data_IF_308271754044
#
_entry.id   IF_308271754044
#
_cell.length_a   1.000
_cell.length_b   1.000
_cell.length_c   1.000
_cell.angle_alpha   90.00
_cell.angle_beta   90.00
_cell.angle_gamma   90.00
#
_symmetry.space_group_name_H-M   'P 1'
#
loop_
_entity.id
_entity.type
_entity.pdbx_description
1 polymer ?
#
# COMPACT_ATOMS: atom_id res chain seq x y z
N UNK A 1 115.72 -49.73 44.66
CA UNK A 1 116.21 -48.76 45.71
C UNK A 1 114.61 -47.99 44.99
N UNK A 2 114.06 -47.45 45.91
CA UNK A 2 112.36 -46.73 45.90
C UNK A 2 112.36 -45.78 45.49
N UNK A 3 111.60 -44.88 44.29
CA UNK A 3 111.29 -43.64 43.92
C UNK A 3 109.90 -43.77 44.03
N UNK A 4 108.95 -43.17 44.74
CA UNK A 4 107.53 -42.77 44.78
C UNK A 4 107.31 -41.92 44.07
N UNK A 5 106.57 -41.64 42.94
CA UNK A 5 106.02 -40.85 42.18
C UNK A 5 104.67 -40.05 42.96
N UNK A 6 104.66 -38.74 42.69
CA UNK A 6 103.00 -38.43 43.25
C UNK A 6 102.00 -38.13 42.66
N UNK A 7 101.12 -39.25 43.31
CA UNK A 7 100.08 -38.90 42.56
C UNK A 7 99.46 -37.11 41.59
N UNK A 8 99.38 -36.52 40.96
CA UNK A 8 98.68 -35.24 40.34
C UNK A 8 97.39 -35.48 40.03
N UNK A 9 96.41 -35.26 41.12
CA UNK A 9 95.31 -35.39 41.09
C UNK A 9 94.42 -33.94 40.01
N UNK A 10 93.70 -34.49 39.15
CA UNK A 10 93.45 -33.51 38.60
C UNK A 10 91.86 -33.24 39.06
N UNK A 11 91.88 -31.74 39.54
CA UNK A 11 90.62 -31.04 39.96
C UNK A 11 89.85 -31.20 38.66
N UNK A 12 89.30 -31.69 38.24
CA UNK A 12 88.08 -31.77 36.86
C UNK A 12 86.84 -30.44 37.75
N UNK A 13 86.94 -29.18 37.18
CA UNK A 13 86.27 -28.22 37.35
C UNK A 13 84.73 -28.29 36.48
N UNK A 14 83.88 -28.85 37.02
CA UNK A 14 82.74 -28.94 36.16
C UNK A 14 82.07 -27.51 36.09
N UNK A 15 82.26 -26.86 34.48
CA UNK A 15 81.29 -25.92 34.76
C UNK A 15 80.10 -26.27 34.12
N UNK A 16 78.69 -25.59 34.97
CA UNK A 16 77.73 -25.71 34.87
C UNK A 16 77.29 -25.19 33.25
N UNK A 17 77.00 -26.38 32.28
CA UNK A 17 76.44 -25.52 31.31
C UNK A 17 74.82 -25.32 31.56
N UNK A 18 74.61 -23.47 31.54
CA UNK A 18 73.55 -23.15 32.00
C UNK A 18 73.09 -23.81 30.45
N UNK A 19 72.30 -24.72 30.10
CA UNK A 19 70.69 -24.89 29.70
C UNK A 19 70.23 -23.63 29.15
N UNK A 20 70.60 -22.85 28.04
CA UNK A 20 69.92 -21.87 27.89
C UNK A 20 68.54 -22.66 27.15
N UNK A 21 67.58 -22.69 27.96
CA UNK A 21 66.00 -23.03 27.61
C UNK A 21 65.50 -21.83 26.15
N UNK A 22 65.61 -22.08 25.53
CA UNK A 22 65.32 -21.83 24.07
C UNK A 22 63.94 -22.01 24.64
N UNK A 23 63.22 -20.72 24.83
CA UNK A 23 61.68 -20.62 25.25
C UNK A 23 61.52 -20.58 23.63
N UNK A 24 60.36 -20.99 23.23
CA UNK A 24 59.64 -20.08 21.85
C UNK A 24 59.21 -19.23 22.03
N UNK A 25 59.12 -17.95 21.38
CA UNK A 25 58.64 -16.91 21.35
C UNK A 25 57.02 -17.02 21.65
N UNK A 26 56.92 -16.57 23.12
CA UNK A 26 55.45 -16.39 22.97
C UNK A 26 54.47 -15.58 22.45
N UNK A 27 53.93 -16.30 20.62
CA UNK A 27 53.06 -15.40 20.18
C UNK A 27 52.16 -14.58 21.01
N UNK A 28 52.22 -13.51 21.08
CA UNK A 28 50.83 -12.71 21.44
C UNK A 28 50.02 -12.70 20.28
N UNK A 29 48.88 -13.76 20.79
CA UNK A 29 47.44 -13.62 20.05
C UNK A 29 47.06 -12.31 19.35
N UNK A 30 47.70 -11.95 18.43
CA UNK A 30 47.63 -10.62 17.67
C UNK A 30 46.12 -10.36 17.34
N UNK A 31 45.33 -11.34 17.23
CA UNK A 31 43.83 -11.41 17.29
C UNK A 31 43.88 -11.14 15.15
N UNK A 32 45.28 -11.28 14.41
CA UNK A 32 45.20 -11.93 13.05
C UNK A 32 45.23 -13.30 12.44
N UNK A 33 44.90 -14.06 13.55
CA UNK A 33 45.31 -15.33 13.42
C UNK A 33 43.76 -15.94 13.36
N UNK A 34 42.88 -14.92 13.94
CA UNK A 34 40.87 -15.40 14.34
C UNK A 34 40.86 -15.91 12.53
N UNK A 35 40.40 -17.25 13.04
CA UNK A 35 40.07 -17.74 12.18
C UNK A 35 38.22 -17.29 11.83
N UNK A 36 38.83 -16.36 11.24
CA UNK A 36 36.93 -15.77 9.94
C UNK A 36 36.31 -16.94 9.59
N UNK A 37 35.32 -17.03 10.30
CA UNK A 37 34.26 -18.05 9.85
C UNK A 37 32.57 -17.13 9.18
N UNK A 38 32.78 -16.92 8.05
CA UNK A 38 31.71 -16.43 7.03
C UNK A 38 30.44 -17.59 7.00
N UNK A 39 29.16 -17.25 7.10
CA UNK A 39 28.14 -18.14 6.68
C UNK A 39 27.16 -17.32 6.14
N UNK A 40 26.69 -17.67 4.86
CA UNK A 40 25.42 -16.65 4.36
C UNK A 40 24.03 -17.54 4.93
N UNK A 41 22.68 -16.62 4.66
CA UNK A 41 21.60 -16.98 4.36
C UNK A 41 21.07 -16.28 3.37
N UNK A 42 20.03 -16.63 3.11
CA UNK A 42 19.37 -16.03 2.14
C UNK A 42 18.41 -15.19 2.56
N UNK A 43 17.17 -14.26 2.24
CA UNK A 43 16.78 -13.69 2.52
C UNK A 43 15.50 -13.62 1.13
N UNK A 44 14.51 -13.49 1.81
CA UNK A 44 13.71 -13.92 0.67
C UNK A 44 12.45 -12.68 0.74
N UNK A 45 11.93 -12.55 0.04
CA UNK A 45 10.68 -11.66 -0.13
C UNK A 45 9.72 -11.77 -1.30
N UNK A 46 8.34 -11.66 -1.16
CA UNK A 46 7.63 -11.59 -2.45
C UNK A 46 6.33 -10.99 -1.77
N UNK A 47 6.64 -9.97 -3.53
CA UNK A 47 5.73 -8.94 -3.46
C UNK A 47 4.37 -9.29 -4.06
N UNK A 48 3.46 -9.52 -3.67
CA UNK A 48 1.80 -9.86 -4.75
C UNK A 48 1.36 -9.02 -4.92
N UNK A 49 0.34 -8.62 -5.53
CA UNK A 49 -0.60 -7.76 -6.72
C UNK A 49 -1.22 -7.34 -5.33
N UNK A 50 -1.95 -6.24 -4.96
CA UNK A 50 -2.73 -5.13 -4.19
C UNK A 50 -2.69 -3.86 -4.36
N UNK A 51 -4.11 -3.43 -3.90
CA UNK A 51 -4.50 -2.44 -4.01
C UNK A 51 -4.87 -1.87 -2.57
N UNK A 52 -4.87 -0.36 -2.64
CA UNK A 52 -5.22 0.37 -1.25
C UNK A 52 -6.31 1.57 -1.87
N UNK A 53 -7.17 1.59 -1.10
CA UNK A 53 -8.18 2.56 -1.37
C UNK A 53 -7.78 3.59 -0.53
N UNK A 54 -7.75 5.02 -1.02
CA UNK A 54 -7.21 6.22 -0.67
C UNK A 54 -5.75 6.34 -0.88
N UNK A 55 -5.02 7.33 -0.05
CA UNK A 55 -3.92 7.36 -0.37
C UNK A 55 -2.71 7.36 1.27
N UNK A 56 -3.42 7.07 2.05
CA UNK A 56 -2.61 6.85 3.05
C UNK A 56 -2.52 5.24 3.32
N UNK A 57 -1.77 4.88 4.72
CA UNK A 57 -1.47 3.35 4.60
C UNK A 57 -2.35 2.45 5.11
N UNK A 58 -3.91 2.99 4.82
CA UNK A 58 -4.74 1.63 5.28
C UNK A 58 -5.69 2.29 4.37
N UNK A 59 -7.04 1.38 4.31
CA UNK A 59 -8.23 1.54 3.31
C UNK A 59 -9.03 2.67 3.77
N UNK A 60 -9.48 3.86 2.85
CA UNK A 60 -10.64 4.91 4.01
C UNK A 60 -11.22 3.95 3.90
N UNK A 61 -12.69 4.26 4.74
CA UNK A 61 -13.38 3.58 5.15
C UNK A 61 -14.36 4.74 4.14
N UNK A 62 -14.52 5.71 3.79
CA UNK A 62 -15.65 6.67 2.85
C UNK A 62 -14.35 7.44 2.20
N UNK A 63 -14.94 7.57 0.77
CA UNK A 63 -14.34 9.10 -0.01
C UNK A 63 -15.43 10.07 -0.16
N UNK A 64 -15.97 10.62 1.07
CA UNK A 64 -16.36 11.54 1.51
C UNK A 64 -18.02 12.36 0.59
N UNK A 65 -18.56 12.88 0.71
CA UNK A 65 -19.48 12.94 0.16
C UNK A 65 -19.60 13.86 -1.36
N UNK A 66 -20.34 13.55 -2.38
CA UNK A 66 -20.99 14.64 -3.39
C UNK A 66 -21.88 15.20 -2.81
N UNK A 67 -21.46 16.62 -3.03
CA UNK A 67 -23.51 17.35 -2.36
C UNK A 67 -23.52 18.09 -4.27
N UNK A 68 -24.77 18.55 -4.16
CA UNK A 68 -25.38 19.30 -5.63
C UNK A 68 -25.82 21.05 -4.78
N UNK A 69 -25.65 20.65 -3.78
CA UNK A 69 -25.40 22.12 -2.65
C UNK A 69 -26.80 22.26 -2.74
N UNK A 70 -27.26 23.91 -2.23
CA UNK A 70 -28.68 24.27 -1.85
C UNK A 70 -29.16 24.33 -2.84
N UNK A 71 -30.61 23.96 -3.50
CA UNK A 71 -31.16 24.17 -4.69
C UNK A 71 -32.22 24.93 -4.20
N UNK A 72 -32.62 25.75 -4.87
CA UNK A 72 -34.36 26.59 -4.50
C UNK A 72 -35.12 26.09 -5.56
N UNK A 73 -34.82 25.43 -6.49
CA UNK A 73 -35.87 25.19 -7.29
C UNK A 73 -34.65 23.99 -8.61
N UNK A 74 -35.70 23.35 -9.42
CA UNK A 74 -35.54 21.96 -10.32
C UNK A 74 -35.99 21.64 -11.38
N UNK A 75 -36.55 22.96 -12.41
CA UNK A 75 -36.63 23.07 -13.60
C UNK A 75 -36.05 23.24 -14.22
N UNK A 76 -34.43 22.83 -13.91
CA UNK A 76 -33.22 22.25 -15.11
C UNK A 76 -32.24 21.26 -14.08
N UNK A 77 -31.67 19.87 -14.86
CA UNK A 77 -30.98 19.77 -14.39
C UNK A 77 -29.54 19.99 -13.67
N UNK A 78 -28.97 19.18 -12.76
CA UNK A 78 -27.88 19.80 -12.04
C UNK A 78 -26.63 19.08 -12.29
N UNK A 79 -25.70 19.73 -12.97
CA UNK A 79 -24.27 18.95 -12.49
C UNK A 79 -23.49 19.09 -11.81
N UNK A 80 -23.10 18.54 -10.83
CA UNK A 80 -21.38 18.66 -10.48
C UNK A 80 -19.88 17.11 -10.46
N UNK A 81 -19.21 17.40 -10.29
CA UNK A 81 -18.11 16.68 -10.30
C UNK A 81 -17.60 16.61 -8.97
N UNK A 82 -17.01 15.15 -8.65
CA UNK A 82 -16.39 14.99 -7.38
C UNK A 82 -15.03 15.11 -7.35
N UNK A 83 -14.62 15.73 -6.10
CA UNK A 83 -12.90 16.33 -5.85
C UNK A 83 -12.47 15.43 -4.50
N UNK A 84 -11.33 15.46 -3.90
CA UNK A 84 -10.53 14.36 -3.63
C UNK A 84 -11.34 14.47 -2.32
N UNK A 85 -12.10 13.12 -1.50
CA UNK A 85 -12.24 13.73 -0.34
C UNK A 85 -13.56 14.28 -0.05
N UNK A 86 -14.44 14.49 -1.44
CA UNK A 86 -15.30 14.58 -1.48
C UNK A 86 -16.22 13.55 -2.86
N UNK A 87 -15.63 12.60 -2.52
CA UNK A 87 -16.52 11.75 -3.69
C UNK A 87 -15.62 10.72 -4.64
N UNK A 88 -14.56 11.82 -5.01
CA UNK A 88 -13.51 10.54 -5.73
C UNK A 88 -13.53 9.90 -4.87
N UNK A 89 -12.74 8.84 -6.25
CA UNK A 89 -12.34 7.37 -5.84
C UNK A 89 -10.67 7.42 -5.76
N UNK A 90 -10.01 7.77 -5.01
CA UNK A 90 -8.95 7.25 -5.33
C UNK A 90 -8.08 6.20 -4.42
N UNK A 91 -6.66 5.53 -5.63
CA UNK A 91 -6.50 4.28 -5.31
C UNK A 91 -5.09 4.22 -5.62
N UNK A 92 -4.21 2.92 -4.87
CA UNK A 92 -2.93 3.02 -4.91
C UNK A 92 -3.05 1.32 -5.28
N UNK A 93 -2.34 1.23 -6.27
CA UNK A 93 -2.17 -0.50 -6.63
C UNK A 93 -0.58 -0.73 -7.04
N UNK A 94 -0.27 -1.92 -6.77
CA UNK A 94 0.87 -2.52 -7.91
C UNK A 94 0.71 -2.32 -9.12
N UNK A 95 1.94 -2.05 -9.51
CA UNK A 95 2.23 -1.66 -11.10
C UNK A 95 1.58 -2.89 -11.78
N UNK A 96 0.83 -2.22 -12.83
CA UNK A 96 0.26 -3.23 -14.43
C UNK A 96 -0.80 -3.98 -13.59
N UNK A 97 -1.51 -4.05 -12.56
CA UNK A 97 -2.45 -4.54 -11.65
C UNK A 97 -3.98 -4.34 -12.30
N UNK A 98 -4.27 -5.33 -13.03
CA UNK A 98 -5.62 -4.74 -13.14
C UNK A 98 -6.55 -4.72 -12.75
N UNK A 99 -7.63 -3.42 -12.72
CA UNK A 99 -8.29 -3.21 -11.64
C UNK A 99 -9.45 -2.86 -12.75
N UNK A 100 -10.92 -3.07 -11.31
CA UNK A 100 -12.13 -2.97 -11.99
C UNK A 100 -13.07 -2.43 -11.05
N UNK A 101 -13.38 -0.93 -11.15
CA UNK A 101 -13.99 0.12 -10.09
C UNK A 101 -15.60 -0.17 -10.38
N UNK A 102 -16.62 -0.60 -10.00
CA UNK A 102 -17.72 -0.86 -9.68
C UNK A 102 -18.49 -0.01 -8.40
N UNK A 103 -19.67 0.77 -9.21
CA UNK A 103 -20.65 1.50 -8.42
C UNK A 103 -22.17 0.70 -8.10
N UNK A 104 -22.61 0.31 -7.22
CA UNK A 104 -23.94 -0.31 -7.14
C UNK A 104 -24.90 1.08 -7.38
N UNK A 105 -26.53 0.49 -6.78
CA UNK A 105 -27.09 1.18 -7.28
C UNK A 105 -27.96 2.52 -6.62
N UNK A 106 -27.13 2.41 -5.05
CA UNK A 106 -27.20 3.32 -4.22
C UNK A 106 -28.47 2.26 -3.09
N UNK A 107 -28.61 3.33 -2.00
CA UNK A 107 -29.75 2.40 -1.12
C UNK A 107 -30.51 2.75 -1.54
N UNK A 108 -31.15 3.35 -2.83
CA UNK A 108 -32.96 3.85 -2.72
C UNK A 108 -33.09 3.14 -4.42
N UNK A 109 -32.01 2.58 -4.87
CA UNK A 109 -32.35 1.84 -6.05
C UNK A 109 -32.18 0.60 -6.34
N UNK A 110 -32.60 -0.19 -7.18
CA UNK A 110 -32.24 -1.60 -7.41
C UNK A 110 -31.27 -1.87 -8.64
N UNK A 111 -31.22 -0.55 -9.95
CA UNK A 111 -30.90 -0.88 -10.76
C UNK A 111 -30.34 0.74 -11.56
N UNK A 112 -29.69 1.14 -11.80
CA UNK A 112 -29.11 2.66 -12.27
C UNK A 112 -29.64 2.47 -13.67
N UNK A 113 -30.09 1.88 -14.47
CA UNK A 113 -30.17 1.75 -15.76
C UNK A 113 -31.70 2.80 -15.79
N UNK A 114 -32.50 2.73 -14.55
CA UNK A 114 -33.51 4.13 -14.29
C UNK A 114 -33.20 5.23 -13.44
N UNK A 115 -31.89 5.06 -13.71
CA UNK A 115 -31.22 6.39 -12.10
C UNK A 115 -31.43 5.54 -10.71
N UNK A 116 -30.67 6.47 -10.25
CA UNK A 116 -30.40 6.31 -8.68
C UNK A 116 -31.15 7.13 -7.76
N UNK A 117 -31.63 7.21 -6.57
CA UNK A 117 -32.47 8.43 -6.05
C UNK A 117 -32.33 8.97 -4.70
N UNK A 118 -32.30 10.14 -4.34
CA UNK A 118 -32.04 10.65 -3.46
C UNK A 118 -33.55 10.76 -3.02
N UNK A 119 -32.91 9.98 -1.59
CA UNK A 119 -34.62 9.89 -0.59
C UNK A 119 -34.71 10.94 0.59
N UNK A 120 -35.77 11.13 1.08
CA UNK A 120 -36.50 12.10 2.34
C UNK A 120 -37.41 11.59 2.50
N UNK A 121 -37.44 10.58 3.58
CA UNK A 121 -38.92 9.90 3.70
C UNK A 121 -39.49 9.04 2.34
N UNK A 122 -40.81 9.69 1.71
CA UNK A 122 -41.08 8.20 0.67
C UNK A 122 -41.08 9.45 -0.99
N UNK A 123 -40.49 11.02 -0.88
CA UNK A 123 -39.84 11.64 -1.33
C UNK A 123 -38.65 11.51 -2.52
N UNK A 124 -38.43 11.49 -3.56
CA UNK A 124 -37.65 11.05 -4.14
C UNK A 124 -37.21 11.71 -5.41
N UNK A 125 -36.10 12.05 -5.15
CA UNK A 125 -34.61 12.91 -6.25
C UNK A 125 -34.05 11.78 -7.19
N UNK A 126 -34.36 11.97 -8.64
CA UNK A 126 -33.86 11.12 -9.48
C UNK A 126 -32.40 11.53 -9.72
N UNK A 127 -31.20 11.08 -9.64
CA UNK A 127 -29.58 11.36 -9.88
C UNK A 127 -29.10 10.04 -10.62
N UNK A 128 -28.24 10.40 -11.14
CA UNK A 128 -26.74 9.73 -12.10
C UNK A 128 -25.68 10.06 -11.75
N UNK A 129 -24.91 8.79 -11.85
CA UNK A 129 -23.46 9.19 -11.51
C UNK A 129 -22.95 8.86 -13.50
N UNK A 130 -21.74 9.19 -13.35
CA UNK A 130 -21.26 8.79 -14.78
C UNK A 130 -19.43 8.99 -14.65
N UNK A 131 -18.92 8.29 -15.62
CA UNK A 131 -17.78 7.96 -15.67
C UNK A 131 -16.99 9.65 -16.52
N UNK A 132 -17.47 10.15 -17.02
CA UNK A 132 -16.88 10.57 -18.63
C UNK A 132 -17.97 12.43 -18.00
N UNK A 133 -16.67 13.34 -18.18
CA UNK A 133 -17.64 14.94 -18.38
C UNK A 133 -18.88 14.99 -18.82
N UNK A 134 -18.87 14.47 -20.60
CA UNK A 134 -19.94 14.12 -20.98
C UNK A 134 -20.91 13.66 -21.14
N UNK A 135 -21.19 12.75 -19.58
CA UNK A 135 -22.31 12.48 -18.70
C UNK A 135 -22.66 11.21 -19.76
N UNK A 136 -22.01 10.45 -20.55
CA UNK A 136 -22.54 9.54 -21.56
C UNK A 136 -22.16 7.96 -21.44
N UNK A 137 -21.03 7.71 -19.88
CA UNK A 137 -21.44 6.55 -19.47
C UNK A 137 -21.91 6.51 -18.42
N UNK A 138 -23.07 5.85 -18.04
CA UNK A 138 -23.31 5.53 -16.67
C UNK A 138 -22.23 4.71 -15.57
N UNK A 139 -21.81 4.98 -15.07
CA UNK A 139 -20.85 4.20 -13.74
C UNK A 139 -22.11 3.32 -13.32
N UNK A 140 -21.76 1.90 -13.00
CA UNK A 140 -22.51 0.86 -11.97
C UNK A 140 -21.39 -0.21 -12.56
N UNK A 141 -21.84 -1.48 -12.09
CA UNK A 141 -21.33 -2.74 -12.13
C UNK A 141 -21.15 -3.61 -12.70
N UNK A 142 -21.43 -3.19 -14.02
CA UNK A 142 -21.40 -4.40 -15.20
C UNK A 142 -22.77 -5.03 -15.49
N UNK A 143 -23.34 -5.06 -14.16
CA UNK A 143 -25.04 -5.35 -14.20
C UNK A 143 -26.44 -5.18 -13.48
N UNK A 144 -25.95 -3.99 -13.14
CA UNK A 144 -27.18 -3.24 -12.93
C UNK A 144 -27.64 -2.12 -14.08
N UNK A 145 -27.02 -2.32 -15.12
CA UNK A 145 -27.92 -1.18 -15.93
C UNK A 145 -26.85 -0.31 -16.28
N UNK A 146 -25.66 -0.20 -15.96
CA UNK A 146 -24.19 0.35 -15.90
C UNK A 146 -23.24 0.10 -16.17
N UNK A 147 -21.63 0.43 -16.95
CA UNK A 147 -20.28 -0.11 -16.68
C UNK A 147 -19.82 -0.07 -15.68
N UNK A 148 -19.07 -0.81 -15.28
CA UNK A 148 -17.85 -0.80 -14.47
C UNK A 148 -16.74 -0.21 -15.16
N UNK A 149 -15.96 0.67 -14.68
CA UNK A 149 -14.98 1.20 -15.15
C UNK A 149 -13.44 -0.08 -14.74
N UNK A 150 -13.13 -0.68 -16.26
CA UNK A 150 -11.98 -1.88 -15.70
C UNK A 150 -10.23 -1.04 -17.08
N UNK A 151 -9.46 -0.96 -15.66
CA UNK A 151 -8.18 -0.56 -16.54
C UNK A 151 -6.97 -1.34 -16.17
N UNK A 152 -5.85 -1.35 -16.54
CA UNK A 152 -4.36 -1.63 -15.79
C UNK A 152 -3.94 -0.67 -14.86
N UNK A 153 -3.56 -0.70 -13.47
CA UNK A 153 -3.01 0.10 -12.62
C UNK A 153 -1.63 0.50 -13.78
N UNK A 154 -1.39 2.48 -13.25
CA UNK A 154 -0.52 2.72 -14.44
C UNK A 154 1.58 1.79 -13.78
N UNK A 155 1.96 1.69 -14.48
CA UNK A 155 3.62 1.02 -14.21
C UNK A 155 4.42 2.21 -13.27
N UNK A 156 4.07 3.15 -12.90
CA UNK A 156 4.35 3.89 -12.03
C UNK A 156 3.94 3.97 -10.26
N UNK A 157 3.00 3.02 -10.23
CA UNK A 157 2.21 2.60 -8.95
C UNK A 157 1.72 4.23 -8.53
N UNK A 158 1.84 4.91 -9.28
CA UNK A 158 1.33 6.16 -7.98
C UNK A 158 0.04 6.20 -8.35
N UNK A 159 -0.37 7.14 -7.18
CA UNK A 159 -1.99 7.16 -6.80
C UNK A 159 -2.45 7.51 -8.15
N UNK A 160 -3.93 7.29 -8.52
CA UNK A 160 -4.94 7.76 -9.42
C UNK A 160 -6.53 8.19 -8.52
N UNK A 161 -6.77 9.08 -9.15
CA UNK A 161 -8.05 9.92 -8.66
C UNK A 161 -8.61 9.62 -9.80
N UNK A 162 -10.10 9.02 -9.73
CA UNK A 162 -10.95 9.07 -10.47
C UNK A 162 -12.26 9.69 -10.31
N UNK A 163 -12.65 11.11 -10.97
CA UNK A 163 -13.56 11.96 -10.67
C UNK A 163 -14.84 11.37 -11.19
N UNK A 164 -15.98 11.34 -10.13
CA UNK A 164 -17.21 10.96 -10.23
C UNK A 164 -18.11 11.98 -11.08
N UNK A 165 -18.79 12.14 -12.15
CA UNK A 165 -19.48 13.22 -12.59
C UNK A 165 -20.81 12.87 -12.46
N UNK A 166 -21.87 13.88 -11.73
CA UNK A 166 -23.01 13.15 -11.04
C UNK A 166 -23.61 14.73 -11.52
N UNK A 167 -25.23 13.88 -12.00
CA UNK A 167 -26.40 14.98 -12.31
C UNK A 167 -27.56 14.56 -11.82
N UNK A 168 -28.27 16.13 -10.91
CA UNK A 168 -29.50 15.25 -10.38
C UNK A 168 -30.29 16.23 -11.29
N UNK A 169 -31.41 15.32 -11.96
CA UNK A 169 -32.51 15.55 -12.85
C UNK A 169 -33.37 16.96 -12.55
N UNK A 170 -34.19 17.63 -13.50
CA UNK A 170 -35.09 18.33 -12.96
C UNK A 170 -36.21 17.77 -12.76
N UNK A 171 -37.03 17.66 -12.00
CA UNK A 171 -38.24 17.45 -10.82
C UNK A 171 -39.34 18.59 -11.24
N UNK A 172 -40.39 17.85 -11.82
CA UNK A 172 -42.20 18.93 -11.43
C UNK A 172 -42.78 17.78 -11.13
N UNK A 173 -43.85 18.52 -10.13
CA UNK A 173 -43.34 19.76 -8.98
C UNK A 173 -42.32 19.78 -8.22
N UNK A 174 -42.44 20.28 -7.57
CA UNK A 174 -41.03 20.56 -6.94
C UNK A 174 -41.44 19.79 -5.70
N UNK A 175 -40.16 19.21 -4.64
CA UNK A 175 -39.97 18.30 -3.94
C UNK A 175 -40.74 19.23 -2.35
N UNK A 176 -40.75 18.28 -1.58
CA UNK A 176 -40.63 19.24 -0.16
C UNK A 176 -39.23 19.76 0.22
N UNK A 177 -38.99 21.32 0.76
CA UNK A 177 -37.65 21.22 1.62
C UNK A 177 -37.10 20.43 2.35
N UNK A 178 -35.77 19.88 2.03
CA UNK A 178 -35.29 19.13 3.51
C UNK A 178 -34.12 18.38 2.65
N UNK A 179 -33.38 17.29 3.09
CA UNK A 179 -32.35 16.87 2.90
C UNK A 179 -32.51 15.66 2.57
N UNK A 180 -32.33 15.09 1.00
CA UNK A 180 -32.50 14.27 0.48
C UNK A 180 -30.91 13.62 0.27
N UNK A 181 -30.91 12.67 -0.02
CA UNK A 181 -29.58 11.68 1.06
C UNK A 181 -29.71 10.32 0.03
N UNK A 182 -28.67 9.37 -0.30
CA UNK A 182 -28.42 7.98 -0.39
C UNK A 182 -26.92 8.10 -0.31
N UNK A 183 -26.63 6.70 -0.64
CA UNK A 183 -25.18 6.02 -0.12
C UNK A 183 -25.02 4.86 -1.24
N UNK A 184 -23.90 5.15 -2.00
CA UNK A 184 -23.22 4.35 -2.94
C UNK A 184 -22.09 3.62 -2.75
N UNK A 185 -22.11 2.44 -3.20
CA UNK A 185 -21.20 1.66 -2.43
C UNK A 185 -20.03 1.12 -3.80
N UNK A 186 -18.76 1.92 -3.61
CA UNK A 186 -18.01 1.57 -4.35
C UNK A 186 -17.11 0.16 -4.18
N UNK A 187 -16.92 -0.71 -5.24
CA UNK A 187 -16.19 -2.31 -5.35
C UNK A 187 -14.87 -1.65 -6.11
N UNK A 188 -13.69 -2.15 -5.37
CA UNK A 188 -12.39 -2.61 -5.95
C UNK A 188 -12.14 -4.10 -6.17
N UNK A 189 -12.00 -4.14 -7.71
CA UNK A 189 -11.56 -6.12 -7.84
C UNK A 189 -10.04 -5.92 -8.19
N UNK A 190 -9.60 -6.40 -8.28
CA UNK A 190 -7.79 -6.71 -8.70
C UNK A 190 -7.43 -7.85 -8.83
#
# INVERSE_FOLDING_TARGET
>A
MWLRQPTMRVLLIAWPWLALAWLPPARADTGVNDQLISRSFELRAQIVPGCLLGTGGSDVTTFGTISFGQVSTLGSNRDTVSSPGSGSITLQCSPGTPVTLSLNAGNNATSVGTGRFLARGSERLRYQLYQDAGYSVIWGNGSNGGISLSTAFPASGASQTYPVYARLFAVSPMPSAGFYLDTVTVTLTY
#
